data_IF_835213966000
#
_entry.id   IF_835213966000
#
_cell.length_a   1.000
_cell.length_b   1.000
_cell.length_c   1.000
_cell.angle_alpha   90.00
_cell.angle_beta   90.00
_cell.angle_gamma   90.00
#
_symmetry.space_group_name_H-M   'P 1'
#
loop_
_entity.id
_entity.type
_entity.pdbx_description
1 polymer ?
#
# COMPACT_ATOMS: atom_id res chain seq x y z
N UNK A 1 -10.52 5.24 14.74
CA UNK A 1 -11.11 6.03 13.70
C UNK A 1 -12.47 5.27 13.54
N UNK A 2 -13.58 5.75 13.14
CA UNK A 2 -15.06 5.30 12.61
C UNK A 2 -15.05 5.62 11.07
N UNK A 3 -15.62 4.58 10.28
CA UNK A 3 -16.29 4.96 8.92
C UNK A 3 -16.80 4.14 9.14
N UNK A 4 -17.87 4.77 7.63
CA UNK A 4 -18.64 3.75 6.94
C UNK A 4 -18.65 2.64 6.69
N UNK A 5 -17.48 2.10 5.73
CA UNK A 5 -17.30 0.88 5.36
C UNK A 5 -16.06 0.48 6.15
N UNK A 6 -15.28 0.81 7.69
CA UNK A 6 -14.37 0.42 7.85
C UNK A 6 -13.17 0.96 7.62
N UNK A 7 -11.78 0.63 8.41
CA UNK A 7 -10.59 0.45 8.70
C UNK A 7 -10.19 -0.32 7.88
N UNK A 8 -8.67 -0.49 7.47
CA UNK A 8 -7.89 -1.67 6.18
C UNK A 8 -6.40 -0.63 6.97
N UNK A 9 -5.74 -2.51 7.11
CA UNK A 9 -4.55 -2.44 6.86
C UNK A 9 -3.82 -3.04 6.01
N UNK A 10 -2.72 -3.21 5.84
CA UNK A 10 -1.32 -3.99 5.27
C UNK A 10 -0.18 -4.07 5.71
N UNK A 11 0.71 -4.67 5.30
CA UNK A 11 1.69 -5.13 6.54
C UNK A 11 2.71 -4.68 5.90
N UNK A 12 3.80 -3.82 6.16
CA UNK A 12 4.90 -3.34 5.40
C UNK A 12 5.86 -3.91 5.62
N UNK A 13 7.32 -3.19 5.44
CA UNK A 13 8.58 -4.07 5.43
C UNK A 13 8.99 -4.34 7.07
N UNK A 14 8.71 -3.44 8.22
CA UNK A 14 9.07 -2.76 9.50
C UNK A 14 8.24 -4.09 10.19
N UNK A 15 7.33 -5.02 9.91
CA UNK A 15 6.77 -5.93 10.84
C UNK A 15 7.09 -6.99 10.61
N UNK A 16 7.83 -7.22 9.59
CA UNK A 16 8.80 -8.71 9.60
C UNK A 16 10.20 -8.87 10.14
N UNK A 17 10.65 -7.34 10.72
CA UNK A 17 11.55 -7.66 11.81
C UNK A 17 10.84 -7.45 13.24
N UNK A 18 9.41 -7.60 13.74
CA UNK A 18 8.84 -7.86 14.38
C UNK A 18 8.42 -9.56 14.30
N UNK A 19 7.17 -9.82 15.36
CA UNK A 19 6.44 -11.01 15.28
C UNK A 19 5.37 -10.60 14.67
N UNK A 20 5.20 -10.74 13.08
CA UNK A 20 4.18 -10.24 12.07
C UNK A 20 2.62 -10.74 12.95
N UNK A 21 2.84 -11.77 12.96
CA UNK A 21 1.35 -12.20 13.34
C UNK A 21 0.76 -11.55 15.03
N UNK A 22 1.60 -11.28 15.00
CA UNK A 22 1.14 -10.68 17.09
C UNK A 22 0.50 -9.17 15.91
N UNK A 23 1.33 -8.44 15.26
CA UNK A 23 0.85 -7.45 15.18
C UNK A 23 -0.76 -7.58 14.38
N UNK A 24 -0.66 -8.36 13.14
CA UNK A 24 -1.73 -8.49 12.84
C UNK A 24 -3.05 -8.71 13.73
N UNK A 25 -2.96 -9.24 14.48
CA UNK A 25 -3.91 -9.56 15.74
C UNK A 25 -3.99 -8.90 16.33
N UNK A 26 -3.25 -7.82 16.99
CA UNK A 26 -3.21 -6.64 18.18
C UNK A 26 -4.07 -5.49 17.03
N UNK A 27 -3.43 -5.14 15.29
CA UNK A 27 -4.43 -4.62 14.53
C UNK A 27 -5.67 -4.93 14.27
N UNK A 28 -6.33 -5.99 14.32
CA UNK A 28 -7.32 -6.81 14.09
C UNK A 28 -8.18 -6.44 15.55
N UNK A 29 -7.95 -6.73 16.76
CA UNK A 29 -8.20 -6.72 17.99
C UNK A 29 -8.97 -4.75 18.22
N UNK A 30 -8.22 -3.68 17.65
CA UNK A 30 -8.75 -2.57 17.33
C UNK A 30 -9.88 -2.78 16.35
N UNK A 31 -10.29 -3.37 15.89
CA UNK A 31 -11.41 -3.23 14.73
C UNK A 31 -10.98 -2.66 13.34
N UNK A 32 -9.35 -2.83 13.03
CA UNK A 32 -9.29 -2.19 11.58
C UNK A 32 -8.67 -3.98 11.22
N UNK A 33 -9.28 -4.21 9.84
CA UNK A 33 -9.33 -5.41 9.45
C UNK A 33 -7.68 -5.25 8.42
N UNK A 34 -7.13 -5.93 8.64
CA UNK A 34 -5.78 -6.49 7.91
C UNK A 34 -5.94 -7.67 6.67
N UNK A 35 -5.53 -6.95 5.50
CA UNK A 35 -5.91 -7.49 4.12
C UNK A 35 -4.90 -8.03 4.02
N UNK A 36 -4.51 -9.59 3.66
CA UNK A 36 -3.13 -10.57 4.17
C UNK A 36 -3.60 -11.49 2.58
N UNK A 37 -3.07 -10.88 1.77
CA UNK A 37 -3.52 -10.74 -0.13
C UNK A 37 -4.60 -11.61 0.04
N UNK A 38 -5.74 -10.36 0.03
CA UNK A 38 -7.31 -10.44 0.04
C UNK A 38 -7.74 -9.64 0.02
N UNK A 39 -9.15 -9.16 -0.51
CA UNK A 39 -10.02 -8.24 -0.86
C UNK A 39 -11.03 -8.03 -0.23
N UNK A 40 -11.51 -6.39 -0.34
CA UNK A 40 -13.22 -6.37 -0.06
C UNK A 40 -13.97 -5.83 -0.48
N UNK A 41 -14.89 -5.76 -1.21
CA UNK A 41 -15.96 -5.19 -1.51
C UNK A 41 -16.46 -4.01 -0.95
N UNK A 42 -16.46 -2.76 -1.35
CA UNK A 42 -16.35 -1.15 -0.89
C UNK A 42 -17.36 -0.79 -1.09
N UNK A 43 -18.50 -0.54 -1.11
CA UNK A 43 -19.62 0.56 -1.70
C UNK A 43 -20.82 -0.17 -1.39
N UNK A 44 -22.04 0.31 -2.22
CA UNK A 44 -23.19 -0.55 -2.33
C UNK A 44 -22.98 -1.12 -3.51
N UNK A 45 -24.47 -1.96 -3.44
CA UNK A 45 -24.37 -3.41 -4.26
C UNK A 45 -23.75 -2.54 -6.02
N UNK A 46 -22.98 -3.01 -6.47
CA UNK A 46 -23.04 -2.39 -7.87
C UNK A 46 -22.56 -1.07 -8.53
N UNK A 47 -21.96 -0.41 -7.06
CA UNK A 47 -21.74 1.18 -7.28
C UNK A 47 -20.24 1.24 -6.53
N UNK A 48 -19.63 0.09 -6.17
CA UNK A 48 -18.44 -0.12 -4.92
C UNK A 48 -17.35 -0.24 -6.12
N UNK A 49 -16.13 -0.29 -4.98
CA UNK A 49 -14.91 -1.18 -6.08
C UNK A 49 -14.42 -2.04 -5.38
N UNK A 50 -13.46 -2.90 -5.45
CA UNK A 50 -12.75 -3.86 -4.67
C UNK A 50 -11.68 -2.95 -3.90
N UNK A 51 -11.55 -3.08 -2.83
CA UNK A 51 -10.03 -2.89 -2.35
C UNK A 51 -9.04 -3.89 -2.00
N UNK A 52 -8.29 -4.00 -2.54
CA UNK A 52 -7.29 -5.55 -2.39
C UNK A 52 -5.72 -4.87 -1.57
N UNK A 53 -5.49 -6.02 -0.77
CA UNK A 53 -4.28 -5.61 0.32
C UNK A 53 -3.19 -6.94 -0.08
N UNK A 54 -1.90 -6.67 -0.39
CA UNK A 54 -0.88 -7.80 -0.72
C UNK A 54 -0.12 -7.71 0.65
N UNK A 55 0.47 -8.40 1.05
CA UNK A 55 1.65 -8.70 1.70
C UNK A 55 2.97 -7.83 1.86
N UNK A 56 3.89 -7.36 2.46
CA UNK A 56 4.72 -6.30 1.59
C UNK A 56 5.62 -7.33 0.93
N UNK A 57 6.45 -6.70 -0.25
CA UNK A 57 7.06 -7.80 -1.30
C UNK A 57 8.73 -7.88 -0.27
N UNK A 58 9.13 -7.41 1.02
CA UNK A 58 10.10 -7.83 1.50
C UNK A 58 9.69 -9.36 1.99
N UNK A 59 8.90 -10.06 2.21
CA UNK A 59 8.39 -11.29 2.20
C UNK A 59 9.18 -12.35 1.17
N UNK A 60 9.36 -11.78 0.19
CA UNK A 60 10.61 -12.78 -1.00
C UNK A 60 11.19 -13.00 -0.53
N UNK A 61 12.21 -11.91 0.26
CA UNK A 61 13.58 -12.23 0.90
C UNK A 61 13.38 -13.33 2.26
N UNK A 62 12.47 -13.46 2.80
CA UNK A 62 12.60 -14.87 4.11
C UNK A 62 11.44 -15.65 3.63
N UNK A 63 10.76 -15.70 2.07
CA UNK A 63 10.16 -17.42 1.92
C UNK A 63 8.86 -17.16 3.07
N UNK A 64 8.56 -16.19 3.42
CA UNK A 64 7.31 -16.47 3.95
C UNK A 64 6.14 -14.72 4.41
N UNK A 65 4.76 -14.94 4.47
CA UNK A 65 4.13 -14.17 4.50
C UNK A 65 4.43 -13.42 2.95
N UNK A 66 4.66 -13.76 1.97
CA UNK A 66 4.94 -13.01 0.44
C UNK A 66 3.36 -12.46 -0.05
N UNK A 67 3.79 -11.43 -0.79
CA UNK A 67 2.36 -10.93 -1.26
C UNK A 67 2.27 -11.84 -2.76
N UNK A 68 1.07 -12.10 -2.67
CA UNK A 68 0.31 -12.85 -3.54
C UNK A 68 -1.13 -12.03 -4.44
N UNK A 69 -0.27 -11.41 -5.37
CA UNK A 69 -1.62 -10.75 -6.42
C UNK A 69 -2.69 -11.29 -7.32
N UNK A 70 -2.69 -12.48 -7.38
CA UNK A 70 -3.43 -13.31 -7.72
C UNK A 70 -4.59 -13.38 -6.40
N UNK A 71 -4.49 -14.44 -5.31
CA UNK A 71 -5.16 -14.33 -4.12
C UNK A 71 -5.53 -12.88 -3.85
N UNK A 72 -5.08 -11.86 -4.11
CA UNK A 72 -5.72 -10.68 -3.63
C UNK A 72 -6.81 -10.12 -4.55
N UNK A 73 -6.21 -10.48 -6.34
CA UNK A 73 -7.40 -10.23 -7.28
C UNK A 73 -8.58 -11.14 -7.41
N UNK A 74 -8.48 -12.22 -6.57
CA UNK A 74 -9.56 -13.16 -6.70
C UNK A 74 -10.84 -12.67 -7.08
N UNK A 75 -11.96 -12.43 -7.58
CA UNK A 75 -13.11 -12.47 -7.84
C UNK A 75 -13.27 -10.59 -7.77
N UNK A 76 -12.47 -10.08 -8.61
CA UNK A 76 -12.41 -8.65 -8.51
C UNK A 76 -12.83 -7.95 -10.26
N UNK A 77 -13.00 -8.87 -11.11
CA UNK A 77 -13.15 -8.64 -12.81
C UNK A 77 -14.19 -7.71 -12.44
N UNK A 78 -14.48 -7.24 -13.84
CA UNK A 78 -15.42 -5.93 -13.89
C UNK A 78 -15.72 -5.40 -12.62
N UNK A 79 -15.16 -4.60 -12.00
CA UNK A 79 -15.15 -3.59 -11.11
C UNK A 79 -13.80 -3.04 -10.83
N UNK A 80 -14.29 -1.34 -10.57
CA UNK A 80 -13.40 -0.63 -10.22
C UNK A 80 -12.26 -1.72 -8.97
N UNK A 81 -10.64 -1.52 -9.28
CA UNK A 81 -9.91 -1.90 -7.80
C UNK A 81 -8.75 -1.07 -7.62
N UNK A 82 -8.58 -0.98 -6.54
CA UNK A 82 -8.10 -0.54 -5.66
C UNK A 82 -6.61 -1.12 -4.68
N UNK A 83 -5.18 -1.13 -5.22
CA UNK A 83 -4.66 -1.87 -4.57
C UNK A 83 -3.71 -1.22 -3.49
N UNK A 84 -4.28 -1.76 -2.94
CA UNK A 84 -2.90 -1.18 -1.25
C UNK A 84 -1.48 -2.18 -1.57
N UNK A 85 -0.15 -1.92 -1.29
CA UNK A 85 1.02 -2.23 -1.77
C UNK A 85 1.81 -1.39 -0.69
N UNK A 86 2.25 -1.59 0.35
CA UNK A 86 3.50 -0.90 1.16
C UNK A 86 4.33 -0.32 -0.04
N UNK A 87 5.34 -0.74 -0.84
CA UNK A 87 6.46 -0.34 -1.27
C UNK A 87 6.17 -0.20 -3.01
N UNK A 88 6.16 0.93 -3.08
CA UNK A 88 5.60 1.45 -4.93
C UNK A 88 7.22 0.05 -5.72
N UNK A 89 7.94 0.14 -5.56
CA UNK A 89 9.07 -1.07 -5.87
C UNK A 89 7.94 -2.20 -6.35
N UNK A 90 6.73 -2.64 -5.69
CA UNK A 90 6.05 -3.93 -5.75
C UNK A 90 5.73 -4.09 -7.49
N UNK A 91 5.39 -3.14 -7.54
CA UNK A 91 4.97 -3.09 -9.21
C UNK A 91 5.94 -3.52 -10.08
N UNK A 92 7.14 -3.58 -9.90
CA UNK A 92 8.10 -3.97 -10.84
C UNK A 92 8.24 -5.94 -10.55
N UNK A 93 7.51 -6.07 -9.82
CA UNK A 93 7.62 -7.52 -9.48
C UNK A 93 6.32 -8.03 -10.15
N UNK A 94 5.28 -7.57 -10.39
CA UNK A 94 4.19 -7.87 -11.28
C UNK A 94 4.64 -8.51 -12.42
N UNK A 95 3.84 -9.06 -13.25
CA UNK A 95 3.78 -9.06 -14.79
C UNK A 95 3.19 -7.96 -15.26
N UNK A 96 2.25 -7.57 -14.94
CA UNK A 96 1.40 -6.22 -15.17
C UNK A 96 0.58 -5.87 -14.34
N UNK A 97 -0.44 -5.22 -14.71
CA UNK A 97 -1.41 -4.25 -13.57
C UNK A 97 -2.76 -4.31 -14.06
N UNK A 98 -2.97 -5.48 -14.85
CA UNK A 98 -4.16 -5.43 -15.66
C UNK A 98 -5.47 -5.48 -14.53
N UNK A 99 -6.48 -5.08 -14.18
CA UNK A 99 -7.50 -5.31 -13.73
C UNK A 99 -7.16 -4.51 -12.02
N UNK A 100 -6.19 -3.64 -12.41
CA UNK A 100 -5.79 -2.92 -10.97
C UNK A 100 -5.90 -1.17 -11.37
N UNK A 101 -6.78 -0.25 -11.40
CA UNK A 101 -7.03 0.61 -11.59
C UNK A 101 -5.97 2.09 -10.45
N UNK A 102 -6.17 1.63 -9.70
CA UNK A 102 -4.99 2.64 -8.56
C UNK A 102 -4.55 1.76 -7.69
N UNK A 103 -3.09 1.92 -7.36
CA UNK A 103 -2.00 1.69 -6.71
C UNK A 103 -1.89 2.76 -5.55
N UNK A 104 -2.49 2.40 -3.96
CA UNK A 104 -2.01 2.98 -3.23
C UNK A 104 -0.72 2.43 -2.49
N UNK A 105 0.56 3.17 -2.76
CA UNK A 105 1.84 2.83 -1.68
C UNK A 105 1.93 3.90 -0.39
N UNK A 106 3.04 4.12 0.54
CA UNK A 106 3.88 4.10 1.54
C UNK A 106 5.25 4.16 0.96
N UNK A 107 5.89 3.80 2.28
CA UNK A 107 7.47 3.40 2.54
C UNK A 107 8.08 4.41 2.10
N UNK A 108 8.35 4.99 1.57
CA UNK A 108 9.25 6.02 0.65
C UNK A 108 9.56 7.32 1.84
N UNK A 109 8.51 7.78 2.36
CA UNK A 109 8.65 8.57 3.58
C UNK A 109 8.69 10.36 2.71
N UNK A 110 8.44 9.68 1.15
CA UNK A 110 8.71 10.96 0.65
C UNK A 110 10.28 11.67 0.38
N UNK A 111 11.26 10.45 0.42
CA UNK A 111 12.18 10.80 1.24
C UNK A 111 12.84 11.40 2.20
N UNK A 112 11.92 11.53 2.65
CA UNK A 112 12.55 12.21 4.48
C UNK A 112 13.21 13.25 4.58
N UNK A 113 14.74 13.36 4.24
CA UNK A 113 15.22 13.85 4.45
C UNK A 113 16.42 14.28 3.10
N UNK A 114 16.39 15.44 3.12
CA UNK A 114 16.74 15.99 1.58
C UNK A 114 18.84 15.69 2.18
N UNK A 115 19.83 15.36 0.89
CA UNK A 115 19.75 15.12 0.36
C UNK A 115 19.31 13.60 -0.07
N UNK A 116 18.84 12.60 0.87
CA UNK A 116 18.83 11.36 0.86
C UNK A 116 17.61 10.95 -0.22
N UNK A 117 16.91 12.01 -0.27
CA UNK A 117 15.74 11.62 -1.17
C UNK A 117 16.28 11.52 -2.87
N UNK A 118 17.62 11.49 -3.00
CA UNK A 118 17.84 10.95 -4.31
C UNK A 118 18.35 9.57 -4.17
N UNK A 119 18.82 8.97 -3.01
CA UNK A 119 19.42 7.60 -3.07
C UNK A 119 17.81 6.99 -3.06
N UNK A 120 16.61 7.10 -2.36
CA UNK A 120 15.10 6.77 -2.60
C UNK A 120 14.61 6.66 -3.97
N UNK A 121 15.03 7.90 -4.75
CA UNK A 121 14.61 7.83 -6.19
C UNK A 121 15.43 6.65 -7.10
N UNK A 122 16.31 6.03 -6.61
CA UNK A 122 17.10 4.99 -7.47
C UNK A 122 16.69 3.81 -6.74
N UNK A 123 16.25 3.99 -5.71
CA UNK A 123 15.72 2.39 -5.40
C UNK A 123 13.98 2.20 -5.75
N UNK A 124 13.33 3.65 -5.25
CA UNK A 124 11.98 3.55 -5.68
C UNK A 124 11.29 3.98 -6.87
N UNK A 125 10.78 3.16 -7.98
CA UNK A 125 10.34 3.78 -9.22
C UNK A 125 9.21 4.97 -8.75
N UNK A 126 8.45 4.97 -7.64
CA UNK A 126 7.90 6.69 -7.22
C UNK A 126 8.08 6.84 -6.17
N UNK A 127 8.13 8.25 -5.64
CA UNK A 127 8.42 8.99 -4.27
C UNK A 127 7.62 9.42 -3.59
N UNK A 128 6.97 9.81 -4.14
CA UNK A 128 5.44 10.50 -3.46
C UNK A 128 4.79 11.18 -4.54
N UNK A 129 3.94 11.60 -4.60
CA UNK A 129 2.24 12.08 -5.09
C UNK A 129 1.83 10.58 -6.48
N UNK A 130 0.71 11.47 -6.75
CA UNK A 130 -0.22 10.74 -8.08
C UNK A 130 1.06 10.57 -9.43
N UNK A 131 0.83 9.46 -9.82
CA UNK A 131 1.68 9.18 -11.22
C UNK A 131 0.86 8.17 -12.02
N UNK A 132 0.87 8.39 -13.14
CA UNK A 132 0.44 7.51 -14.15
C UNK A 132 1.45 6.21 -14.76
N UNK A 133 0.94 5.19 -14.07
CA UNK A 133 2.04 3.43 -13.91
C UNK A 133 2.13 3.05 -15.76
N UNK A 134 0.83 2.55 -15.99
CA UNK A 134 0.31 2.87 -17.69
C UNK A 134 -0.99 3.47 -18.13
N UNK A 135 -1.29 2.93 -19.08
CA UNK A 135 -2.59 3.31 -19.55
C UNK A 135 -3.29 3.05 -18.58
N UNK A 136 -3.94 2.13 -17.94
CA UNK A 136 -5.04 1.81 -17.13
C UNK A 136 -4.65 1.93 -15.03
N UNK A 137 -3.49 2.12 -15.39
CA UNK A 137 -3.14 2.31 -13.75
C UNK A 137 -2.65 3.74 -13.47
N UNK A 138 -3.04 4.12 -12.00
CA UNK A 138 -2.55 4.63 -11.28
C UNK A 138 -2.22 4.56 -10.14
N UNK A 139 -1.05 5.61 -9.54
CA UNK A 139 -0.06 5.17 -8.18
C UNK A 139 0.07 6.57 -7.27
N UNK A 140 -0.25 6.11 -6.59
CA UNK A 140 0.05 7.43 -5.31
C UNK A 140 -0.08 6.91 -4.29
N UNK A 141 1.79 7.65 -3.96
CA UNK A 141 2.89 7.43 -2.75
C UNK A 141 2.57 8.11 -1.92
N UNK A 142 1.97 8.07 -0.67
CA UNK A 142 1.56 8.64 0.45
C UNK A 142 2.96 8.83 0.99
N UNK A 143 3.44 10.11 1.80
CA UNK A 143 4.85 10.54 2.42
C UNK A 143 4.51 10.08 3.85
N UNK A 144 3.44 9.82 4.43
CA UNK A 144 3.21 8.74 5.86
C UNK A 144 3.16 10.35 6.75
N UNK A 145 3.28 9.68 8.04
CA UNK A 145 3.20 10.90 9.06
C UNK A 145 4.52 10.05 10.11
N UNK A 146 5.23 8.98 9.82
CA UNK A 146 6.39 8.54 10.95
C UNK A 146 7.24 9.28 9.80
N UNK A 147 8.40 8.40 10.65
CA UNK A 147 10.02 8.42 10.35
C UNK A 147 10.52 7.26 10.18
N UNK A 148 11.81 7.02 9.64
CA UNK A 148 12.67 6.08 9.85
C UNK A 148 13.96 6.51 9.99
N UNK A 149 14.80 6.00 10.74
CA UNK A 149 16.40 6.21 11.41
C UNK A 149 15.91 7.94 12.39
N UNK A 150 16.22 9.27 11.76
CA UNK A 150 16.78 10.00 13.22
C UNK A 150 15.27 10.67 13.11
N UNK A 151 14.58 10.87 14.21
CA UNK A 151 13.24 11.32 14.12
C UNK A 151 12.90 12.91 13.71
N UNK A 152 13.17 13.23 11.98
CA UNK A 152 13.25 14.02 11.66
C UNK A 152 13.18 14.25 10.43
N UNK A 153 12.30 15.29 9.53
CA UNK A 153 11.80 15.28 8.25
C UNK A 153 12.62 16.47 7.71
N UNK A 154 13.15 16.81 6.54
CA UNK A 154 13.57 18.02 5.70
C UNK A 154 13.05 17.50 4.20
N UNK A 155 12.63 18.77 4.00
CA UNK A 155 12.10 18.76 2.22
C UNK A 155 11.06 17.63 2.12
N UNK A 156 10.70 16.63 3.24
CA UNK A 156 9.58 16.17 3.12
C UNK A 156 8.46 16.02 3.99
N UNK A 157 7.42 17.11 4.00
CA UNK A 157 6.71 16.86 5.44
C UNK A 157 6.14 15.85 6.01
N UNK A 158 5.23 15.82 7.04
CA UNK A 158 4.18 14.60 7.21
C UNK A 158 3.08 14.76 6.24
N UNK A 159 1.78 14.00 6.06
CA UNK A 159 1.15 13.77 4.71
C UNK A 159 0.39 12.97 5.96
N UNK A 160 -1.07 13.07 5.55
CA UNK A 160 -2.18 12.41 5.59
C UNK A 160 -3.50 12.62 4.23
N UNK A 161 -3.53 11.99 3.35
CA UNK A 161 -4.28 12.14 2.36
C UNK A 161 -5.72 12.24 2.29
N UNK A 162 -6.62 12.77 1.56
CA UNK A 162 -7.84 12.34 1.28
C UNK A 162 -7.48 12.03 0.04
N UNK A 163 -8.61 11.10 -0.67
CA UNK A 163 -8.79 11.15 -2.22
C UNK A 163 -9.76 10.57 -2.24
N UNK A 164 -10.75 11.66 -3.59
CA UNK A 164 -11.77 11.43 -4.22
C UNK A 164 -11.68 10.25 -5.66
N UNK A 165 -12.21 9.67 -5.25
CA UNK A 165 -12.57 8.73 -7.00
C UNK A 165 -13.61 9.53 -7.71
N UNK A 166 -13.75 9.06 -8.37
CA UNK A 166 -14.96 9.93 -9.70
C UNK A 166 -15.35 8.81 -10.77
#
# INVERSE_FOLDING_TARGET
LKSKYGTYFIVGNHEYFHKIQRIINYVNSLGIKTLENENVYIGEKNKGFYLCGVYDRFGFKYNFYEPDINKALKNTQNHPTILLAHQPKYLKDLKDTKGIDLVLCGHTHGGQIFPFNFLVKLEQPYVKGLHQHNEHTQVYVNKGTGFWGPPMRLGASSEISILKLS
#
